data_IF_351585540601
#
_entry.id   IF_351585540601
#
_cell.length_a   1.000
_cell.length_b   1.000
_cell.length_c   1.000
_cell.angle_alpha   90.00
_cell.angle_beta   90.00
_cell.angle_gamma   90.00
#
_symmetry.space_group_name_H-M   'P 1'
#
loop_
_entity.id
_entity.type
_entity.pdbx_description
1 polymer ?
#
# COMPACT_ATOMS: atom_id res chain seq x y z
N UNK A 1 43.15 35.28 2.38
CA UNK A 1 42.62 34.01 3.52
C UNK A 1 41.72 33.65 2.96
N UNK A 2 41.28 31.88 2.76
CA UNK A 2 40.30 31.53 1.85
C UNK A 2 39.55 30.27 3.50
N UNK A 3 38.52 31.26 3.48
CA UNK A 3 37.09 31.06 4.66
C UNK A 3 36.81 29.68 4.13
N UNK A 4 36.61 28.21 4.82
CA UNK A 4 36.35 27.24 4.32
C UNK A 4 35.21 26.78 5.05
N UNK A 5 34.15 27.27 4.59
CA UNK A 5 32.62 26.58 5.60
C UNK A 5 32.43 25.55 5.20
N UNK A 6 32.52 24.89 6.39
CA UNK A 6 32.09 22.86 6.19
C UNK A 6 31.18 23.39 6.50
N UNK A 7 29.95 22.96 5.60
CA UNK A 7 28.35 22.55 5.79
C UNK A 7 28.67 21.18 6.48
N UNK A 8 27.91 21.16 7.68
CA UNK A 8 27.66 19.41 8.49
C UNK A 8 25.90 19.32 7.74
N UNK A 9 25.64 18.67 6.98
CA UNK A 9 24.21 17.64 6.49
C UNK A 9 23.87 16.85 7.44
N UNK A 10 23.26 17.67 8.35
CA UNK A 10 22.79 16.27 9.25
C UNK A 10 21.67 15.25 8.40
N UNK A 11 21.89 13.86 8.43
CA UNK A 11 21.57 12.81 8.14
C UNK A 11 20.20 12.85 9.12
N UNK A 12 18.88 12.81 8.81
CA UNK A 12 17.98 12.44 10.00
C UNK A 12 17.29 11.46 9.33
N UNK A 13 18.13 10.47 10.10
CA UNK A 13 17.78 8.80 10.40
C UNK A 13 15.68 8.68 10.48
N UNK A 14 15.60 8.43 9.45
CA UNK A 14 14.02 7.69 9.37
C UNK A 14 14.20 6.93 10.52
N UNK A 15 12.79 6.76 11.55
CA UNK A 15 12.72 5.67 12.18
C UNK A 15 12.08 4.44 11.40
N UNK A 16 12.64 3.45 11.36
CA UNK A 16 11.96 2.00 10.79
C UNK A 16 11.34 1.61 11.96
N UNK A 17 10.05 1.51 11.76
CA UNK A 17 8.97 0.68 12.25
C UNK A 17 9.13 -0.31 12.09
N UNK A 18 9.41 -1.64 12.83
CA UNK A 18 9.19 -2.56 12.62
C UNK A 18 7.54 -3.19 13.43
N UNK A 19 6.55 -4.31 12.26
CA UNK A 19 5.87 -4.90 13.10
C UNK A 19 6.15 -5.62 14.54
N UNK A 20 5.61 -5.56 15.66
CA UNK A 20 5.62 -6.60 16.99
C UNK A 20 5.30 -7.92 16.56
N UNK A 21 6.74 -8.94 16.77
CA UNK A 21 6.12 -10.22 16.34
C UNK A 21 4.86 -10.62 17.50
N UNK A 22 4.32 -11.01 16.81
CA UNK A 22 3.15 -11.60 17.91
C UNK A 22 3.21 -13.01 18.32
N UNK A 23 3.73 -13.50 19.75
CA UNK A 23 4.38 -14.37 20.28
C UNK A 23 3.31 -14.71 21.59
N UNK A 24 2.16 -14.14 21.51
CA UNK A 24 0.67 -14.43 22.29
C UNK A 24 0.56 -16.36 22.49
N UNK A 25 -0.02 -17.03 23.35
CA UNK A 25 -0.28 -18.37 23.25
C UNK A 25 -1.75 -18.65 23.32
N UNK A 26 -2.21 -17.27 23.12
CA UNK A 26 -4.39 -17.30 23.24
C UNK A 26 -4.48 -16.59 21.89
N UNK A 27 -5.63 -17.05 21.04
CA UNK A 27 -6.59 -16.18 20.31
C UNK A 27 -6.20 -14.96 20.50
N UNK A 28 -7.18 -14.63 22.17
CA UNK A 28 -7.18 -13.33 22.36
C UNK A 28 -6.29 -12.70 22.30
N UNK A 29 -4.81 -13.04 23.00
CA UNK A 29 -3.56 -12.24 23.10
C UNK A 29 -2.98 -11.92 21.71
N UNK A 30 -2.82 -13.33 20.63
CA UNK A 30 -2.88 -13.19 19.35
C UNK A 30 -3.43 -11.76 18.67
N UNK A 31 -4.59 -11.95 18.83
CA UNK A 31 -6.25 -10.36 18.71
C UNK A 31 -5.18 -9.28 18.67
N UNK A 32 -5.44 -9.03 20.18
CA UNK A 32 -4.96 -7.86 20.66
C UNK A 32 -3.24 -7.15 19.97
N UNK A 33 -2.54 -8.49 19.97
CA UNK A 33 -1.48 -7.80 19.19
C UNK A 33 -1.18 -7.80 17.72
N UNK A 34 -2.02 -8.46 17.00
CA UNK A 34 -2.51 -7.58 15.58
C UNK A 34 -3.51 -6.75 15.42
N UNK A 35 -4.14 -6.35 16.41
CA UNK A 35 -4.79 -4.81 16.13
C UNK A 35 -3.57 -4.55 17.02
N UNK A 36 -2.61 -3.77 17.93
CA UNK A 36 -1.89 -2.79 17.46
C UNK A 36 -0.68 -2.79 16.91
N UNK A 37 -0.55 -3.81 15.88
CA UNK A 37 0.41 -3.66 14.54
C UNK A 37 -0.56 -2.81 13.84
N UNK A 38 -1.64 -3.31 13.72
CA UNK A 38 -3.07 -2.14 12.59
C UNK A 38 -2.54 -0.87 13.19
N UNK A 39 -3.14 -0.78 14.44
CA UNK A 39 -2.86 0.59 14.80
C UNK A 39 -1.56 1.70 14.74
N UNK A 40 -0.52 0.90 14.66
CA UNK A 40 0.87 1.49 14.78
C UNK A 40 0.79 1.75 13.10
N UNK A 41 0.57 1.28 12.31
CA UNK A 41 0.32 1.03 10.49
C UNK A 41 -0.16 2.10 10.42
N UNK A 42 -1.46 2.56 10.80
CA UNK A 42 -2.88 3.34 10.44
C UNK A 42 -2.19 4.69 10.89
N UNK A 43 -1.46 5.46 11.88
CA UNK A 43 -0.54 6.22 12.72
C UNK A 43 0.22 6.67 11.52
N UNK A 44 1.05 5.38 10.80
CA UNK A 44 2.26 5.96 9.74
C UNK A 44 1.33 6.21 8.29
N UNK A 45 0.50 5.71 8.24
CA UNK A 45 -0.69 6.05 7.16
C UNK A 45 -0.87 7.83 7.48
N UNK A 46 -1.66 7.90 8.54
CA UNK A 46 -2.40 9.16 8.71
C UNK A 46 -1.32 9.88 8.58
N UNK A 47 -0.23 10.15 9.27
CA UNK A 47 1.34 10.87 9.28
C UNK A 47 1.45 10.93 7.67
N UNK A 48 1.90 10.35 7.24
CA UNK A 48 2.19 10.02 5.54
C UNK A 48 0.95 11.02 4.89
N UNK A 49 -0.06 10.65 4.75
CA UNK A 49 -1.47 11.55 4.26
C UNK A 49 -1.38 12.82 4.73
N UNK A 50 -1.39 13.30 5.78
CA UNK A 50 -1.14 14.49 6.60
C UNK A 50 -0.36 15.56 5.82
N UNK A 51 0.87 15.01 5.80
CA UNK A 51 2.03 15.31 5.31
C UNK A 51 1.83 16.00 3.52
N UNK A 52 1.33 15.00 2.75
CA UNK A 52 1.08 14.99 1.82
C UNK A 52 0.02 15.63 0.96
N UNK A 53 -0.88 15.58 2.05
CA UNK A 53 -2.40 16.65 1.61
C UNK A 53 -2.13 18.10 1.61
N UNK A 54 -0.86 18.28 2.53
CA UNK A 54 -0.59 19.60 2.66
C UNK A 54 0.09 20.08 1.73
N UNK A 55 0.91 19.77 0.96
CA UNK A 55 1.79 19.80 -0.20
C UNK A 55 1.06 20.05 -1.58
N UNK A 56 0.09 19.26 -1.94
CA UNK A 56 -0.44 19.06 -3.14
C UNK A 56 -1.41 20.54 -3.32
N UNK A 57 -1.11 20.97 -5.10
CA UNK A 57 -2.15 21.80 -5.21
C UNK A 57 -3.91 21.77 -4.83
N UNK A 58 -4.22 22.76 -5.16
CA UNK A 58 -5.79 22.43 -4.79
C UNK A 58 -6.97 21.68 -5.44
N UNK A 59 -6.42 21.71 -6.58
CA UNK A 59 -7.51 20.44 -7.42
C UNK A 59 -6.51 19.49 -7.41
N UNK A 60 -5.16 18.85 -7.46
CA UNK A 60 -4.98 16.83 -7.20
C UNK A 60 -5.53 17.21 -5.16
N UNK A 61 -5.45 18.41 -4.06
CA UNK A 61 -6.00 18.04 -2.78
C UNK A 61 -7.62 16.99 -2.85
N UNK A 62 -8.26 17.64 -3.60
CA UNK A 62 -9.45 17.13 -4.04
C UNK A 62 -9.39 15.39 -4.72
N UNK A 63 -8.82 15.38 -5.32
CA UNK A 63 -8.38 14.03 -5.87
C UNK A 63 -8.05 13.08 -4.74
N UNK A 64 -7.02 13.54 -4.24
CA UNK A 64 -6.43 12.94 -3.15
C UNK A 64 -7.33 12.33 -1.84
N UNK A 65 -7.73 13.36 -1.44
CA UNK A 65 -9.57 13.18 -0.52
C UNK A 65 -10.05 12.00 -0.82
N UNK A 66 -10.69 12.34 -2.62
CA UNK A 66 -11.92 11.50 -2.75
C UNK A 66 -11.16 9.83 -3.03
N UNK A 67 -9.77 9.69 -3.69
CA UNK A 67 -8.72 8.30 -3.56
C UNK A 67 -8.90 7.58 -2.10
N UNK A 68 -8.48 8.78 -0.97
CA UNK A 68 -8.45 8.16 0.41
C UNK A 68 -9.66 7.45 0.90
N UNK A 69 -10.56 8.11 0.40
CA UNK A 69 -12.37 7.82 1.10
C UNK A 69 -12.33 6.51 0.33
N UNK A 70 -12.10 6.32 -1.08
CA UNK A 70 -12.30 5.50 -1.80
C UNK A 70 -11.55 4.13 -1.81
N UNK A 71 -10.22 4.35 -0.89
CA UNK A 71 -9.22 3.43 -0.35
C UNK A 71 -9.61 2.78 1.11
N UNK A 72 -10.85 3.30 1.78
CA UNK A 72 -11.16 3.46 3.14
C UNK A 72 -12.04 2.39 3.12
N UNK A 73 -12.83 2.75 1.86
CA UNK A 73 -14.06 2.08 1.54
C UNK A 73 -14.13 0.72 0.91
N UNK A 74 -13.11 0.46 0.39
CA UNK A 74 -12.23 -0.82 -0.19
C UNK A 74 -11.74 -2.02 0.50
N UNK A 75 -10.66 -1.26 2.00
CA UNK A 75 -10.24 -1.57 2.70
C UNK A 75 -11.00 -2.32 3.83
N UNK A 76 -12.14 -1.52 4.25
CA UNK A 76 -13.30 -2.37 5.55
C UNK A 76 -13.69 -3.83 4.61
N UNK A 77 -14.35 -3.38 3.34
CA UNK A 77 -14.85 -4.53 2.95
C UNK A 77 -13.88 -5.80 2.17
N UNK A 78 -12.94 -5.34 2.01
CA UNK A 78 -11.99 -6.25 1.42
C UNK A 78 -11.21 -7.26 2.92
N UNK A 79 -11.14 -6.34 4.21
CA UNK A 79 -10.85 -6.98 5.30
C UNK A 79 -11.66 -7.60 5.87
N UNK A 80 -13.22 -7.36 5.84
CA UNK A 80 -14.28 -8.06 5.85
C UNK A 80 -14.54 -9.06 5.53
N UNK A 81 -14.09 -9.51 4.53
CA UNK A 81 -13.85 -11.01 3.77
C UNK A 81 -13.03 -11.62 3.74
N UNK A 82 -11.87 -11.50 4.38
CA UNK A 82 -10.39 -12.15 5.12
C UNK A 82 -11.33 -12.53 6.42
N UNK A 83 -12.20 -11.92 7.06
CA UNK A 83 -13.09 -12.52 8.48
C UNK A 83 -13.47 -13.08 8.06
N UNK A 84 -14.73 -13.26 7.23
CA UNK A 84 -15.35 -14.27 6.51
C UNK A 84 -15.03 -15.44 6.01
N UNK A 85 -13.85 -15.25 5.56
CA UNK A 85 -13.15 -16.63 4.33
C UNK A 85 -12.93 -17.65 6.08
N UNK A 86 -12.89 -17.02 7.15
CA UNK A 86 -12.52 -18.21 7.95
C UNK A 86 -13.24 -18.10 9.49
N UNK A 87 -14.15 -17.31 9.61
CA UNK A 87 -15.39 -17.49 10.45
C UNK A 87 -16.14 -18.34 10.10
N UNK A 88 -16.51 -19.52 11.34
CA UNK A 88 -16.50 -18.71 13.14
C UNK A 88 -15.40 -18.84 13.75
N UNK A 89 -14.38 -19.64 12.92
CA UNK A 89 -13.00 -19.72 13.62
C UNK A 89 -12.42 -18.53 14.44
N UNK A 90 -11.84 -18.71 15.97
CA UNK A 90 -11.30 -17.69 16.77
C UNK A 90 -10.05 -17.03 16.06
N UNK A 91 -9.82 -17.36 14.74
CA UNK A 91 -8.58 -16.62 14.25
C UNK A 91 -9.04 -15.67 13.09
N UNK A 92 -10.74 -15.68 13.06
CA UNK A 92 -10.85 -14.69 12.02
C UNK A 92 -10.65 -13.41 12.50
N UNK A 93 -10.42 -12.95 13.33
CA UNK A 93 -10.14 -11.60 14.44
C UNK A 93 -8.68 -11.47 13.82
N UNK A 94 -7.93 -12.63 13.90
CA UNK A 94 -6.76 -12.01 13.63
C UNK A 94 -6.44 -12.18 12.04
N UNK A 95 -7.09 -12.68 11.34
CA UNK A 95 -7.13 -12.84 10.00
C UNK A 95 -7.34 -10.98 9.37
N UNK A 96 -8.51 -11.07 9.57
CA UNK A 96 -8.94 -9.65 9.61
C UNK A 96 -8.05 -8.24 10.10
N UNK A 97 -7.11 -8.20 11.37
CA UNK A 97 -6.62 -7.27 11.57
C UNK A 97 -5.52 -7.43 10.76
N UNK A 98 -4.92 -8.38 9.97
CA UNK A 98 -3.61 -8.93 9.96
C UNK A 98 -3.86 -8.10 8.50
N UNK A 99 -4.91 -8.07 7.75
CA UNK A 99 -5.22 -7.77 6.26
C UNK A 99 -5.46 -6.54 6.37
N UNK A 100 -5.93 -5.60 7.40
CA UNK A 100 -6.20 -4.21 7.64
C UNK A 100 -4.80 -3.88 8.06
N UNK A 101 -3.48 -4.18 8.40
CA UNK A 101 -2.54 -3.95 8.31
C UNK A 101 -1.50 -3.95 7.08
N UNK A 102 -1.87 -5.28 6.67
CA UNK A 102 -1.10 -5.15 5.03
C UNK A 102 -1.80 -4.06 4.03
N UNK A 103 -3.08 -4.10 4.03
CA UNK A 103 -3.41 -2.77 2.46
C UNK A 103 -3.17 -1.87 3.30
N UNK A 104 -2.68 -1.50 4.71
CA UNK A 104 -2.75 -0.10 5.05
C UNK A 104 -1.00 0.27 5.13
N UNK A 105 -0.30 -0.88 5.18
CA UNK A 105 1.39 -0.69 4.35
C UNK A 105 1.44 -0.47 3.16
N UNK A 106 0.49 -1.35 2.55
CA UNK A 106 0.56 -1.16 1.01
C UNK A 106 0.17 0.16 0.33
N UNK A 107 -1.30 0.84 1.22
CA UNK A 107 -1.20 2.41 0.71
C UNK A 107 -0.49 3.53 1.72
N UNK A 108 0.60 3.25 2.36
CA UNK A 108 1.33 4.15 3.18
C UNK A 108 2.64 4.42 2.05
N UNK A 109 2.79 3.08 1.23
CA UNK A 109 3.56 3.06 0.30
C UNK A 109 3.65 3.53 -1.49
N UNK A 110 2.07 3.75 -1.61
CA UNK A 110 1.17 4.43 -2.54
C UNK A 110 1.06 5.96 -2.38
N UNK A 111 1.36 6.62 -1.02
CA UNK A 111 1.13 7.81 -0.73
C UNK A 111 2.45 8.19 -0.92
N UNK A 112 3.55 7.47 -0.55
CA UNK A 112 4.63 8.29 -0.47
C UNK A 112 5.26 7.75 -2.13
N UNK A 113 5.00 6.62 -2.89
CA UNK A 113 4.78 7.05 -4.16
C UNK A 113 4.33 8.21 -5.06
N UNK A 114 3.37 8.47 -4.77
CA UNK A 114 2.64 9.52 -5.20
C UNK A 114 3.18 11.15 -4.61
N UNK A 115 3.99 10.93 -3.97
CA UNK A 115 4.34 12.03 -3.27
C UNK A 115 5.89 12.26 -3.81
N UNK A 116 6.55 11.17 -3.71
CA UNK A 116 8.32 11.38 -3.80
C UNK A 116 8.81 10.48 -5.25
N UNK A 117 8.04 9.43 -5.49
CA UNK A 117 8.26 9.00 -6.80
C UNK A 117 9.50 7.29 -6.35
N UNK A 118 9.31 7.31 -4.61
CA UNK A 118 10.09 6.47 -3.61
C UNK A 118 8.89 5.64 -3.45
N UNK A 119 9.29 4.04 -3.60
CA UNK A 119 8.92 2.64 -2.63
C UNK A 119 8.33 2.26 -3.69
N UNK A 120 9.01 1.63 -5.21
CA UNK A 120 8.29 0.46 -6.12
C UNK A 120 9.26 -0.27 -6.56
N UNK A 121 10.37 -0.35 -5.50
CA UNK A 121 11.51 -1.13 -5.92
C UNK A 121 10.61 -2.46 -5.45
N UNK A 122 10.02 -3.20 -4.63
CA UNK A 122 9.63 -4.28 -4.69
C UNK A 122 8.61 -5.03 -5.87
N UNK A 123 7.79 -3.92 -6.43
CA UNK A 123 7.42 -4.73 -7.45
C UNK A 123 7.87 -4.60 -8.53
N UNK A 124 8.86 -3.48 -8.88
CA UNK A 124 9.78 -3.68 -10.11
C UNK A 124 10.79 -4.87 -10.22
N UNK A 125 11.33 -4.92 -8.79
CA UNK A 125 12.02 -6.02 -9.01
C UNK A 125 11.35 -7.44 -9.16
N UNK A 126 10.31 -7.94 -8.16
CA UNK A 126 9.26 -8.75 -8.19
C UNK A 126 9.03 -9.15 -9.96
N UNK A 127 8.27 -7.99 -10.69
CA UNK A 127 8.15 -8.14 -12.33
C UNK A 127 9.28 -8.76 -12.77
N UNK A 128 10.27 -8.35 -12.73
CA UNK A 128 11.51 -8.59 -13.43
C UNK A 128 12.01 -9.99 -13.17
N UNK A 129 11.99 -10.56 -11.73
CA UNK A 129 12.26 -11.49 -11.18
C UNK A 129 11.05 -12.68 -11.74
N UNK A 130 10.07 -12.41 -12.00
CA UNK A 130 8.73 -13.09 -12.60
C UNK A 130 8.87 -13.36 -14.13
N UNK A 131 9.18 -12.19 -14.72
CA UNK A 131 9.18 -12.39 -16.61
C UNK A 131 10.68 -13.00 -16.76
N UNK A 132 11.70 -12.80 -15.86
CA UNK A 132 12.80 -13.99 -16.42
C UNK A 132 12.92 -15.54 -15.83
N UNK A 133 11.99 -15.64 -15.20
CA UNK A 133 11.59 -17.27 -14.68
C UNK A 133 10.44 -17.84 -15.32
N UNK A 134 9.03 -16.87 -16.45
CA UNK A 134 8.45 -17.34 -16.29
C UNK A 134 7.81 -17.18 -17.40
N UNK A 135 7.84 -16.14 -17.88
CA UNK A 135 7.55 -15.56 -19.58
C UNK A 135 8.61 -15.13 -20.59
N UNK A 136 9.96 -15.14 -20.10
CA UNK A 136 11.27 -15.32 -20.98
C UNK A 136 11.61 -13.91 -21.10
N UNK A 137 11.36 -13.22 -19.91
CA UNK A 137 12.00 -11.82 -19.86
C UNK A 137 11.29 -10.74 -20.16
N UNK A 138 9.64 -11.10 -20.65
CA UNK A 138 8.28 -10.29 -20.96
C UNK A 138 7.90 -10.07 -20.05
N UNK A 139 7.94 -8.79 -19.35
CA UNK A 139 7.17 -8.26 -18.15
C UNK A 139 5.85 -7.49 -18.26
N UNK A 140 5.46 -7.40 -19.73
CA UNK A 140 3.93 -7.14 -20.06
C UNK A 140 3.09 -8.11 -19.51
N UNK A 141 3.51 -9.54 -19.99
CA UNK A 141 2.75 -10.73 -19.72
C UNK A 141 2.91 -11.15 -18.36
N UNK A 142 3.53 -10.92 -17.35
CA UNK A 142 3.26 -10.39 -16.07
C UNK A 142 2.48 -9.93 -15.80
N UNK A 143 3.08 -8.35 -16.03
CA UNK A 143 1.53 -7.53 -16.20
C UNK A 143 -0.24 -7.75 -16.43
N UNK A 144 -0.33 -8.39 -17.41
CA UNK A 144 -0.92 -8.86 -18.08
C UNK A 144 -1.96 -9.64 -17.37
N UNK A 145 -1.14 -11.34 -16.76
CA UNK A 145 -1.46 -11.85 -15.92
C UNK A 145 -2.20 -11.30 -14.39
N UNK A 146 -1.24 -9.80 -13.92
CA UNK A 146 -1.90 -9.57 -12.66
C UNK A 146 -3.14 -8.66 -13.23
N UNK A 147 -3.08 -8.26 -14.14
CA UNK A 147 -4.60 -7.25 -14.61
C UNK A 147 -5.64 -8.47 -14.53
N UNK A 148 -5.40 -9.02 -15.20
CA UNK A 148 -6.73 -10.40 -15.74
C UNK A 148 -7.17 -11.25 -14.24
N UNK A 149 -6.20 -11.59 -12.97
CA UNK A 149 -6.45 -12.75 -12.16
C UNK A 149 -6.62 -12.29 -10.93
N UNK A 150 -7.13 -11.12 -10.87
CA UNK A 150 -7.87 -10.19 -9.76
C UNK A 150 -9.13 -10.69 -8.87
N UNK A 151 -9.38 -11.84 -8.03
CA UNK A 151 -10.01 -12.57 -7.51
C UNK A 151 -11.44 -11.57 -6.94
N UNK A 152 -11.11 -9.54 -6.49
CA UNK A 152 -12.21 -9.17 -6.25
C UNK A 152 -12.14 -8.01 -7.64
N UNK A 153 -11.70 -7.93 -9.02
CA UNK A 153 -11.01 -6.94 -9.50
C UNK A 153 -12.18 -6.39 -10.14
N UNK A 154 -13.76 -6.76 -10.00
CA UNK A 154 -14.53 -5.94 -10.13
C UNK A 154 -15.49 -5.52 -9.29
N UNK A 155 -14.76 -5.70 -7.90
CA UNK A 155 -15.36 -4.89 -6.62
C UNK A 155 -15.65 -3.57 -6.71
N UNK A 156 -16.68 -2.81 -6.80
CA UNK A 156 -16.88 -1.33 -7.22
C UNK A 156 -16.07 -0.10 -6.49
N UNK A 157 -15.75 -0.48 -4.99
CA UNK A 157 -14.99 0.11 -3.88
C UNK A 157 -13.50 -0.35 -4.46
N UNK A 158 -13.15 -1.02 -4.98
CA UNK A 158 -11.51 -1.58 -5.08
C UNK A 158 -11.46 -0.67 -6.92
N UNK A 159 -12.74 -0.94 -7.59
CA UNK A 159 -12.35 -0.53 -9.26
C UNK A 159 -12.05 1.16 -9.22
N UNK A 160 -13.26 1.92 -8.04
CA UNK A 160 -12.89 3.01 -7.91
C UNK A 160 -11.77 3.64 -6.98
N UNK A 161 -11.34 3.11 -5.86
CA UNK A 161 -9.74 3.31 -5.69
C UNK A 161 -8.89 3.17 -6.92
N UNK A 162 -8.66 2.34 -7.61
CA UNK A 162 -7.82 2.10 -8.72
C UNK A 162 -7.67 2.87 -9.42
N UNK A 163 -8.83 3.39 -10.00
CA UNK A 163 -9.19 4.46 -11.09
C UNK A 163 -8.78 5.66 -10.72
N UNK A 164 -9.34 6.10 -9.49
CA UNK A 164 -8.67 7.17 -8.77
C UNK A 164 -7.12 6.89 -8.45
N UNK A 165 -6.82 6.18 -8.16
CA UNK A 165 -5.58 6.49 -7.95
C UNK A 165 -4.24 6.04 -8.72
N UNK A 166 -4.90 5.86 -9.75
CA UNK A 166 -4.07 5.53 -11.30
C UNK A 166 -3.98 7.29 -12.17
N UNK A 167 -5.19 7.65 -12.24
CA UNK A 167 -5.30 8.95 -12.68
C UNK A 167 -4.52 10.15 -11.35
N UNK A 168 -4.08 10.01 -10.90
CA UNK A 168 -2.85 10.46 -9.83
C UNK A 168 -1.77 10.14 -10.35
N UNK A 169 -1.54 9.23 -10.33
CA UNK A 169 0.02 8.62 -10.51
C UNK A 169 -0.01 8.53 -12.29
N UNK A 170 -0.67 8.62 -12.82
CA UNK A 170 -0.44 8.95 -14.63
C UNK A 170 -0.13 11.10 -14.19
N UNK A 171 -0.87 11.55 -14.11
CA UNK A 171 -0.92 12.82 -14.11
C UNK A 171 0.54 13.34 -13.50
N UNK A 172 0.84 12.90 -11.70
CA UNK A 172 2.58 13.34 -11.31
C UNK A 172 3.35 12.64 -12.14
N UNK A 173 3.18 11.23 -12.58
CA UNK A 173 4.34 10.84 -12.36
C UNK A 173 4.53 9.67 -13.69
N UNK A 174 3.81 10.22 -14.69
CA UNK A 174 3.24 9.97 -16.05
C UNK A 174 3.95 8.27 -16.29
N UNK A 175 2.45 7.89 -14.86
CA UNK A 175 2.85 6.88 -14.77
C UNK A 175 1.67 5.81 -16.32
N UNK A 176 1.92 4.93 -16.73
CA UNK A 176 0.66 4.31 -17.80
C UNK A 176 0.10 3.18 -17.00
N UNK A 177 -1.23 3.28 -17.14
CA UNK A 177 -2.60 2.80 -16.33
C UNK A 177 -1.92 1.37 -16.41
N UNK A 178 -1.67 0.78 -17.23
CA UNK A 178 -1.95 -0.76 -17.02
C UNK A 178 -0.80 -1.09 -16.04
N UNK A 179 0.25 -0.37 -15.98
CA UNK A 179 1.04 -0.78 -15.10
C UNK A 179 0.65 -0.47 -13.40
N UNK A 180 -0.01 0.59 -13.44
CA UNK A 180 -0.67 1.16 -12.08
C UNK A 180 -1.35 0.17 -11.63
N UNK A 181 -2.24 -0.17 -12.45
CA UNK A 181 -3.05 -1.29 -11.76
C UNK A 181 -2.78 -2.89 -11.78
N UNK A 182 -1.80 -3.11 -12.59
CA UNK A 182 -0.81 -4.80 -12.26
C UNK A 182 0.11 -4.28 -11.14
N UNK A 183 0.47 -3.08 -10.49
CA UNK A 183 1.14 -2.46 -9.15
C UNK A 183 0.11 -2.59 -8.29
N UNK A 184 -0.90 -1.99 -8.10
CA UNK A 184 -2.59 -2.07 -7.16
C UNK A 184 -2.55 -3.51 -7.56
N UNK A 185 -2.76 -4.27 -7.96
CA UNK A 185 -3.13 -6.19 -8.03
C UNK A 185 -1.59 -6.59 -7.24
N UNK A 186 -1.08 -6.07 -7.96
CA UNK A 186 0.51 -7.66 -7.21
C UNK A 186 0.51 -7.16 -5.47
N UNK A 187 -0.07 -6.21 -4.86
CA UNK A 187 0.15 -6.37 -3.51
C UNK A 187 -1.30 -6.67 -2.78
N UNK A 188 -2.35 -7.46 -3.22
CA UNK A 188 -3.30 -8.07 -2.74
C UNK A 188 -3.07 -9.44 -2.44
N UNK A 189 -3.19 -10.03 -1.43
CA UNK A 189 -2.91 -10.84 -0.42
C UNK A 189 -3.81 -11.53 0.62
N UNK A 190 -4.47 -11.45 0.53
CA UNK A 190 -5.74 -11.41 1.14
C UNK A 190 -7.16 -12.12 0.06
#
# INVERSE_FOLDING_TARGET
MKNVAFLVLMLISSVAFSKVVCNGQTNAELTDCAQKNYDDADKVLNKNYSEFIKKVAPAEKQNLIETQRAWVAYKEKYCDAAFNATAPGAEASIDKWACLTSVTEVRTNEISYLESSIGMDDFRRSLSVMANLYEGGDITKVMSRLIKNTPDGSNPSWMKYVDLNCKMSAAKLQEDRNTCVARLNFFKNW
#
